data_IF_628055224531
#
_entry.id   IF_628055224531
#
_cell.length_a   1.000
_cell.length_b   1.000
_cell.length_c   1.000
_cell.angle_alpha   90.00
_cell.angle_beta   90.00
_cell.angle_gamma   90.00
#
_symmetry.space_group_name_H-M   'P 1'
#
loop_
_entity.id
_entity.type
_entity.pdbx_description
1 polymer ?
#
# COMPACT_ATOMS: atom_id res chain seq x y z
N UNK A 1 -17.18 -14.68 -67.29
CA UNK A 1 -18.60 -14.48 -66.44
C UNK A 1 -17.80 -15.11 -65.59
N UNK A 2 -16.69 -14.04 -64.58
CA UNK A 2 -17.32 -13.24 -63.06
C UNK A 2 -17.08 -14.37 -62.06
N UNK A 3 -15.64 -14.23 -61.38
CA UNK A 3 -15.42 -13.33 -60.42
C UNK A 3 -15.87 -14.31 -59.05
N UNK A 4 -14.96 -14.36 -58.16
CA UNK A 4 -14.86 -14.21 -56.36
C UNK A 4 -15.54 -14.83 -55.82
N UNK A 5 -14.75 -15.45 -54.87
CA UNK A 5 -15.18 -14.96 -53.49
C UNK A 5 -13.84 -16.13 -52.34
N UNK A 6 -12.56 -15.57 -52.39
CA UNK A 6 -12.04 -15.68 -51.35
C UNK A 6 -12.18 -14.49 -50.54
N UNK A 7 -13.14 -14.55 -49.92
CA UNK A 7 -12.76 -13.34 -49.04
C UNK A 7 -13.59 -14.08 -47.47
N UNK A 8 -13.20 -14.82 -46.50
CA UNK A 8 -13.67 -15.09 -44.98
C UNK A 8 -12.26 -15.47 -43.90
N UNK A 9 -11.48 -15.01 -44.00
CA UNK A 9 -10.33 -15.53 -42.67
C UNK A 9 -10.08 -14.15 -42.19
N UNK A 10 -10.78 -12.65 -42.56
CA UNK A 10 -9.79 -11.74 -41.84
C UNK A 10 -11.27 -11.13 -41.33
N UNK A 11 -11.41 -11.53 -39.95
CA UNK A 11 -12.17 -10.24 -38.98
C UNK A 11 -11.76 -10.77 -37.63
N UNK A 12 -11.19 -11.61 -36.78
CA UNK A 12 -11.18 -12.07 -35.49
C UNK A 12 -9.42 -11.63 -35.03
N UNK A 13 -8.37 -11.15 -36.41
CA UNK A 13 -7.72 -11.02 -36.08
C UNK A 13 -7.03 -9.36 -35.33
N UNK A 14 -7.73 -8.66 -35.82
CA UNK A 14 -8.11 -7.10 -36.14
C UNK A 14 -8.80 -6.50 -35.00
N UNK A 15 -9.71 -7.32 -34.41
CA UNK A 15 -10.17 -6.89 -33.40
C UNK A 15 -9.74 -7.08 -32.05
N UNK A 16 -8.91 -8.03 -32.08
CA UNK A 16 -7.79 -8.69 -31.12
C UNK A 16 -6.98 -7.50 -30.82
N UNK A 17 -6.18 -7.08 -31.87
CA UNK A 17 -4.53 -5.89 -31.82
C UNK A 17 -5.70 -4.51 -31.59
N UNK A 18 -7.00 -4.25 -31.87
CA UNK A 18 -7.43 -2.85 -31.26
C UNK A 18 -7.91 -2.86 -29.70
N UNK A 19 -8.17 -4.36 -29.60
CA UNK A 19 -8.35 -4.67 -27.71
C UNK A 19 -7.67 -4.41 -26.86
N UNK A 20 -6.28 -4.85 -27.76
CA UNK A 20 -4.76 -4.51 -27.01
C UNK A 20 -4.22 -2.91 -26.73
N UNK A 21 -4.43 -2.61 -28.01
CA UNK A 21 -4.04 -0.74 -28.20
C UNK A 21 -4.82 0.23 -27.33
N UNK A 22 -6.29 -0.12 -27.08
CA UNK A 22 -6.93 0.22 -26.15
C UNK A 22 -6.88 -0.05 -24.46
N UNK A 23 -5.88 -1.14 -24.66
CA UNK A 23 -5.14 -1.05 -23.15
C UNK A 23 -4.19 -0.78 -22.85
N UNK A 24 -3.38 -0.05 -23.66
CA UNK A 24 -2.22 0.18 -23.59
C UNK A 24 -2.48 1.96 -23.44
N UNK A 25 -3.28 2.19 -24.28
CA UNK A 25 -3.45 4.17 -24.22
C UNK A 25 -4.04 4.48 -22.77
N UNK A 26 -4.91 3.66 -21.89
CA UNK A 26 -5.68 3.94 -20.64
C UNK A 26 -4.47 3.58 -19.77
N UNK A 27 -3.62 2.85 -19.69
CA UNK A 27 -2.36 2.86 -18.89
C UNK A 27 -1.29 4.31 -18.76
N UNK A 28 -1.55 4.77 -19.89
CA UNK A 28 -0.98 6.10 -20.22
C UNK A 28 -1.14 7.47 -19.57
N UNK A 29 -2.48 7.80 -19.02
CA UNK A 29 -3.10 8.70 -18.42
C UNK A 29 -3.28 8.73 -16.92
N UNK A 30 -2.11 7.85 -16.04
CA UNK A 30 -2.03 8.30 -14.83
C UNK A 30 -0.57 7.94 -14.71
N UNK A 31 0.56 8.83 -14.91
CA UNK A 31 1.58 8.39 -14.87
C UNK A 31 1.87 8.56 -13.42
N UNK A 32 1.44 7.36 -12.51
CA UNK A 32 1.95 6.92 -11.12
C UNK A 32 3.18 6.23 -11.58
N UNK A 33 4.30 6.67 -11.49
CA UNK A 33 5.47 5.65 -11.70
C UNK A 33 5.13 4.34 -10.78
N UNK A 34 4.59 3.30 -11.18
CA UNK A 34 4.57 1.79 -10.35
C UNK A 34 5.45 1.77 -9.44
N UNK A 35 5.65 2.23 -8.38
CA UNK A 35 7.22 2.32 -7.63
C UNK A 35 7.80 1.11 -7.41
N UNK A 36 8.82 0.51 -7.57
CA UNK A 36 9.66 -1.08 -7.42
C UNK A 36 9.34 -1.99 -6.01
N UNK A 37 9.37 -2.25 -6.12
CA UNK A 37 9.05 -3.89 -4.69
C UNK A 37 9.69 -3.29 -3.59
N UNK A 38 11.19 -2.97 -4.08
CA UNK A 38 12.18 -3.02 -2.70
C UNK A 38 12.19 -1.57 -2.95
N UNK A 39 11.79 -0.37 -3.16
CA UNK A 39 11.38 0.92 -3.06
C UNK A 39 10.58 1.46 -1.91
N UNK A 40 9.35 0.24 -2.13
CA UNK A 40 8.26 0.57 -1.26
C UNK A 40 8.22 -0.13 -0.48
N UNK A 41 8.95 -0.70 -0.10
CA UNK A 41 9.13 -1.65 1.32
C UNK A 41 11.07 -0.87 2.41
N UNK A 42 11.40 -0.46 1.10
CA UNK A 42 12.68 0.60 1.96
C UNK A 42 12.02 2.00 2.21
N UNK A 43 10.76 2.47 1.63
CA UNK A 43 10.18 3.97 2.05
C UNK A 43 9.11 3.57 3.07
N UNK A 44 8.35 2.24 3.28
CA UNK A 44 7.84 1.79 4.72
C UNK A 44 8.59 1.87 5.70
N UNK A 45 9.90 1.10 5.83
CA UNK A 45 10.70 0.79 6.95
C UNK A 45 11.67 2.26 7.37
N UNK A 46 11.87 2.80 6.49
CA UNK A 46 12.16 4.37 6.44
C UNK A 46 11.26 5.03 7.66
N UNK A 47 10.13 4.77 6.95
CA UNK A 47 8.97 5.85 7.68
C UNK A 47 8.59 5.39 8.98
N UNK A 48 8.67 4.45 9.50
CA UNK A 48 8.66 3.85 10.61
C UNK A 48 9.36 3.62 11.44
N UNK A 49 10.57 3.63 10.89
CA UNK A 49 11.99 4.10 11.98
C UNK A 49 12.05 6.04 12.40
N UNK A 50 11.79 7.06 11.55
CA UNK A 50 11.61 7.95 11.47
C UNK A 50 10.40 8.21 12.76
N UNK A 51 9.36 7.50 12.82
CA UNK A 51 8.10 7.59 13.53
C UNK A 51 8.96 7.35 14.96
N UNK A 52 9.56 6.16 14.79
CA UNK A 52 9.79 5.77 16.28
C UNK A 52 10.78 6.68 17.02
N UNK A 53 11.46 7.75 16.26
CA UNK A 53 12.16 8.49 16.73
C UNK A 53 11.62 10.06 16.79
N UNK A 54 10.71 10.41 16.40
CA UNK A 54 9.65 11.23 16.43
C UNK A 54 8.83 10.90 17.70
N UNK A 55 8.09 9.99 17.82
CA UNK A 55 7.75 9.60 18.83
C UNK A 55 8.22 9.60 20.82
N UNK A 56 9.63 9.45 20.35
CA UNK A 56 10.64 9.26 21.30
C UNK A 56 10.32 8.51 22.57
N UNK A 57 10.09 9.10 23.62
CA UNK A 57 9.91 8.17 25.19
C UNK A 57 8.56 8.34 25.10
N UNK A 58 7.75 9.34 25.00
CA UNK A 58 6.89 9.98 25.78
C UNK A 58 5.37 9.62 25.44
N UNK A 59 5.38 8.94 24.12
CA UNK A 59 3.85 8.58 23.37
C UNK A 59 4.07 6.97 23.16
N UNK A 60 5.37 6.34 23.36
CA UNK A 60 5.92 5.44 22.72
C UNK A 60 5.16 3.75 22.78
N UNK A 61 5.48 3.82 24.45
CA UNK A 61 5.18 2.06 24.76
C UNK A 61 3.83 1.48 24.06
N UNK A 62 2.79 2.17 24.34
CA UNK A 62 1.55 1.35 23.04
C UNK A 62 1.60 0.93 21.87
N UNK A 63 2.25 2.13 20.54
CA UNK A 63 3.03 2.48 19.47
C UNK A 63 4.27 1.03 19.28
N UNK A 64 4.65 1.34 19.91
CA UNK A 64 6.83 0.94 20.04
C UNK A 64 6.20 -0.54 19.31
N UNK A 65 6.08 -1.43 20.17
CA UNK A 65 5.79 -2.88 20.27
C UNK A 65 5.40 -3.21 18.40
N UNK A 66 4.32 -2.58 17.91
CA UNK A 66 3.84 -3.11 17.31
C UNK A 66 4.76 -2.35 15.58
N UNK A 67 5.06 -1.07 15.97
CA UNK A 67 5.95 -0.08 14.64
C UNK A 67 7.37 -0.97 14.60
N UNK A 68 7.84 -1.37 15.69
CA UNK A 68 9.90 -2.21 15.82
C UNK A 68 9.22 -3.45 15.03
N UNK A 69 8.45 -4.57 15.59
CA UNK A 69 8.27 -5.45 14.78
C UNK A 69 7.80 -5.12 12.98
N UNK A 70 6.67 -4.32 12.64
CA UNK A 70 6.60 -4.21 11.23
C UNK A 70 7.81 -3.69 10.21
N UNK A 71 9.05 -3.30 11.30
CA UNK A 71 10.05 -2.52 11.17
C UNK A 71 11.39 -3.71 10.77
N UNK A 72 10.75 -4.22 11.64
CA UNK A 72 12.01 -5.66 12.05
C UNK A 72 11.31 -6.75 10.51
N UNK A 73 10.31 -6.62 9.99
CA UNK A 73 9.70 -7.32 9.20
C UNK A 73 10.09 -7.04 7.89
N UNK A 74 10.11 -6.01 7.51
CA UNK A 74 10.53 -5.00 6.27
C UNK A 74 12.04 -5.22 6.12
N UNK A 75 12.70 -4.52 7.03
CA UNK A 75 14.37 -4.88 6.98
C UNK A 75 14.80 -6.20 6.36
N UNK A 76 13.97 -7.07 7.37
CA UNK A 76 14.40 -8.69 7.33
C UNK A 76 13.86 -9.36 5.58
N UNK A 77 12.54 -8.44 4.80
CA UNK A 77 12.51 -8.65 3.40
C UNK A 77 13.35 -8.06 2.24
N UNK A 78 14.22 -6.37 2.77
CA UNK A 78 14.87 -6.05 2.32
C UNK A 78 16.31 -6.93 2.12
N UNK A 79 16.89 -7.05 3.13
CA UNK A 79 17.77 -8.29 3.08
C UNK A 79 17.77 -9.72 2.69
N UNK A 80 16.69 -10.31 2.24
CA UNK A 80 16.32 -11.39 1.26
C UNK A 80 16.35 -10.97 0.28
N UNK A 81 17.42 -9.81 -0.59
CA UNK A 81 16.95 -9.40 -1.95
C UNK A 81 16.87 -10.54 -3.03
N UNK A 82 17.28 -11.92 -3.24
CA UNK A 82 17.62 -13.08 -4.06
C UNK A 82 16.39 -13.74 -3.59
N UNK A 83 15.07 -13.60 -2.95
CA UNK A 83 13.97 -14.12 -2.57
C UNK A 83 13.07 -13.41 -3.75
N UNK A 84 11.76 -13.89 -3.85
CA UNK A 84 10.82 -13.70 -4.86
C UNK A 84 9.75 -12.65 -4.10
N UNK A 85 9.75 -11.71 -4.61
CA UNK A 85 8.74 -11.05 -4.05
C UNK A 85 7.60 -11.90 -3.60
N UNK A 86 6.70 -13.12 -4.06
CA UNK A 86 5.70 -13.59 -3.65
C UNK A 86 5.87 -14.39 -2.49
N UNK A 87 7.28 -14.72 -2.08
CA UNK A 87 7.49 -15.46 -1.22
C UNK A 87 7.44 -14.27 0.38
N UNK A 88 7.28 -13.37 -0.15
CA UNK A 88 7.09 -12.06 0.93
C UNK A 88 5.95 -11.90 0.91
N UNK A 89 4.68 -12.23 0.98
CA UNK A 89 3.62 -11.89 1.14
C UNK A 89 3.22 -12.44 2.55
N UNK A 90 3.50 -13.40 3.63
CA UNK A 90 3.30 -13.82 4.84
C UNK A 90 3.81 -12.73 5.84
N UNK A 91 5.34 -12.31 5.66
CA UNK A 91 5.91 -10.88 6.10
C UNK A 91 5.39 -9.43 5.84
N UNK A 92 4.63 -9.47 5.07
CA UNK A 92 3.89 -8.12 4.30
C UNK A 92 2.99 -8.16 5.58
N UNK A 93 1.73 -8.95 5.03
CA UNK A 93 0.76 -9.49 5.80
C UNK A 93 1.04 -8.99 7.55
N UNK A 94 2.04 -9.54 8.11
CA UNK A 94 1.82 -9.47 9.29
C UNK A 94 2.57 -7.98 9.30
N UNK A 95 3.15 -7.27 8.73
CA UNK A 95 3.89 -5.66 8.84
C UNK A 95 2.60 -5.03 8.91
N UNK A 96 1.50 -5.56 7.92
CA UNK A 96 0.32 -4.46 8.33
C UNK A 96 -0.24 -4.88 9.18
N UNK A 97 -0.68 -5.81 9.70
CA UNK A 97 -1.17 -6.27 10.94
C UNK A 97 -0.59 -5.59 12.12
N UNK A 98 0.72 -5.29 12.43
CA UNK A 98 1.38 -4.42 13.29
C UNK A 98 1.50 -3.12 13.04
N UNK A 99 1.64 -2.41 12.01
CA UNK A 99 1.12 -1.52 11.45
C UNK A 99 -0.67 -0.90 11.83
N UNK A 100 -1.00 -1.59 11.87
CA UNK A 100 -2.56 -0.90 11.75
C UNK A 100 -3.20 -1.24 13.37
N UNK A 101 -2.33 -2.01 14.02
CA UNK A 101 -2.72 -2.38 15.86
C UNK A 101 -1.53 -0.87 16.42
N UNK A 102 -0.34 -0.11 15.70
CA UNK A 102 -0.11 1.15 15.88
C UNK A 102 -1.26 2.26 15.42
N UNK A 103 -1.58 2.23 14.67
CA UNK A 103 -2.50 3.22 14.20
C UNK A 103 -3.80 3.32 15.00
N UNK A 104 -4.08 2.12 15.46
CA UNK A 104 -5.75 2.40 16.47
C UNK A 104 -5.38 2.80 17.56
N UNK A 105 -3.75 3.18 18.48
CA UNK A 105 -3.81 3.63 19.60
C UNK A 105 -3.47 5.45 19.00
N UNK A 106 -4.05 5.72 17.81
CA UNK A 106 -3.96 7.45 17.84
C UNK A 106 -5.06 8.04 18.32
N UNK A 107 -5.94 7.59 19.74
CA UNK A 107 -6.67 8.18 20.73
C UNK A 107 -6.14 8.50 21.68
N UNK A 108 -4.74 7.90 21.79
CA UNK A 108 -3.89 7.99 23.32
C UNK A 108 -3.05 9.17 22.92
N UNK A 109 -2.90 9.86 21.28
CA UNK A 109 -2.31 11.44 21.12
C UNK A 109 -3.54 12.55 21.77
N UNK A 110 -4.29 12.04 21.69
CA UNK A 110 -5.90 13.38 22.28
C UNK A 110 -6.32 13.38 23.61
N UNK A 111 -5.49 12.13 23.98
CA UNK A 111 -5.39 12.25 25.85
C UNK A 111 -3.95 13.03 26.41
N UNK A 112 -2.78 13.34 25.44
CA UNK A 112 -1.83 14.53 25.44
C UNK A 112 -2.20 16.23 25.93
N UNK A 113 -2.00 16.45 27.13
CA UNK A 113 -2.68 17.48 28.01
C UNK A 113 -2.41 19.23 26.67
N UNK A 114 -3.45 19.69 26.75
CA UNK A 114 -2.88 21.54 25.98
C UNK A 114 -1.86 21.92 26.33
N UNK A 115 -1.07 21.82 27.13
CA UNK A 115 0.15 22.44 27.43
C UNK A 115 1.28 22.27 27.00
N UNK A 116 0.87 20.28 26.11
CA UNK A 116 2.07 19.64 25.15
C UNK A 116 2.04 20.21 23.83
N UNK A 117 1.71 21.31 23.30
CA UNK A 117 1.53 21.64 21.71
C UNK A 117 2.30 21.01 21.24
N UNK A 118 3.46 20.94 21.34
CA UNK A 118 4.61 20.41 20.76
C UNK A 118 4.42 18.62 20.78
N UNK A 119 3.89 18.20 21.22
CA UNK A 119 3.51 16.95 21.53
C UNK A 119 2.35 16.40 20.52
N UNK A 120 1.27 17.34 20.90
CA UNK A 120 -0.16 16.90 20.12
C UNK A 120 0.75 16.96 18.33
N UNK A 121 1.70 18.03 18.27
CA UNK A 121 1.97 17.99 16.31
C UNK A 121 2.86 16.91 16.34
N UNK A 122 3.72 16.81 17.41
CA UNK A 122 4.71 15.27 16.48
C UNK A 122 3.93 14.22 16.67
N UNK A 123 2.59 14.06 17.66
CA UNK A 123 1.98 12.94 17.49
C UNK A 123 1.34 12.62 16.11
N UNK A 124 0.52 14.02 15.73
CA UNK A 124 0.11 14.11 14.41
C UNK A 124 0.37 14.27 13.24
N UNK A 125 1.96 14.15 13.18
CA UNK A 125 3.18 13.62 12.28
C UNK A 125 3.20 12.07 12.49
N UNK A 126 3.69 11.83 13.23
CA UNK A 126 3.87 10.42 13.60
C UNK A 126 2.91 9.49 13.05
N UNK A 127 1.69 9.58 13.56
CA UNK A 127 0.33 8.83 12.69
C UNK A 127 -0.14 8.93 11.40
N UNK A 128 0.67 10.28 10.82
CA UNK A 128 0.18 10.49 9.29
C UNK A 128 0.99 9.63 8.66
N UNK A 129 2.36 9.41 9.30
CA UNK A 129 4.11 8.48 8.53
C UNK A 129 3.73 7.20 8.73
N UNK A 130 3.04 6.74 9.71
CA UNK A 130 2.25 5.76 9.92
C UNK A 130 1.40 4.60 8.70
N UNK A 131 0.54 6.01 8.87
CA UNK A 131 -0.59 5.68 7.76
C UNK A 131 0.18 5.68 6.14
N UNK A 132 1.08 6.68 5.78
CA UNK A 132 1.81 6.19 4.80
C UNK A 132 2.66 5.36 4.34
N UNK A 133 3.32 4.57 5.58
CA UNK A 133 4.00 3.14 5.62
C UNK A 133 2.87 2.54 5.50
N UNK A 134 2.28 1.98 5.97
CA UNK A 134 0.86 0.83 5.73
C UNK A 134 0.38 0.92 4.41
N UNK A 135 0.18 2.03 3.75
CA UNK A 135 -0.36 2.13 2.51
C UNK A 135 1.05 1.87 1.55
N UNK A 136 2.10 2.06 1.66
CA UNK A 136 3.20 1.49 0.76
C UNK A 136 3.78 -0.02 1.17
N UNK A 137 2.97 -0.57 1.98
CA UNK A 137 2.84 -1.87 2.41
C UNK A 137 2.23 -2.50 1.50
N UNK A 138 1.17 -2.13 1.83
CA UNK A 138 -0.02 -2.24 0.99
C UNK A 138 -0.28 -2.93 -0.96
N UNK A 139 0.93 -1.32 -1.56
CA UNK A 139 1.55 -1.21 -2.45
C UNK A 139 2.41 -2.40 -2.95
N UNK A 140 3.42 -2.80 -1.84
CA UNK A 140 4.64 -3.99 -2.45
C UNK A 140 3.87 -5.30 -1.91
N UNK A 141 2.74 -5.26 -1.39
CA UNK A 141 1.76 -6.44 -1.30
C UNK A 141 1.28 -6.69 -2.61
N UNK A 142 0.65 -5.65 -2.97
CA UNK A 142 0.21 -5.61 -4.83
C UNK A 142 0.86 -6.23 -5.68
N UNK A 143 2.52 -5.78 -5.51
CA UNK A 143 3.41 -6.21 -6.21
C UNK A 143 4.02 -7.03 -6.14
N UNK A 144 3.90 -8.03 -5.28
CA UNK A 144 4.17 -9.45 -4.85
C UNK A 144 3.13 -10.53 -5.05
N UNK A 145 2.02 -10.23 -4.97
CA UNK A 145 0.95 -10.91 -5.89
C UNK A 145 0.92 -11.48 -7.28
N UNK A 146 1.11 -12.61 -7.13
CA UNK A 146 1.25 -13.48 -9.15
C UNK A 146 -0.18 -13.09 -9.26
N UNK A 147 -0.99 -13.17 -8.77
CA UNK A 147 -2.38 -13.35 -9.42
C UNK A 147 -3.38 -12.24 -9.71
N UNK A 148 -3.42 -11.94 -10.85
CA UNK A 148 -3.84 -10.29 -11.72
C UNK A 148 -5.18 -9.69 -10.62
N UNK A 149 -6.08 -10.47 -10.84
CA UNK A 149 -7.59 -10.02 -9.96
C UNK A 149 -7.08 -10.18 -8.66
N UNK A 150 -5.99 -10.45 -7.97
CA UNK A 150 -5.51 -10.32 -6.29
C UNK A 150 -5.33 -8.60 -6.37
N UNK A 151 -4.55 -8.46 -7.39
CA UNK A 151 -3.71 -6.92 -7.57
C UNK A 151 -4.93 -6.11 -8.11
N UNK A 152 -5.84 -6.25 -9.04
CA UNK A 152 -7.00 -5.57 -9.13
C UNK A 152 -7.53 -5.25 -7.62
N UNK A 153 -8.27 -6.02 -7.21
CA UNK A 153 -8.98 -5.94 -5.80
C UNK A 153 -8.18 -4.94 -4.81
N UNK A 154 -6.86 -5.07 -4.83
CA UNK A 154 -5.87 -4.52 -4.05
C UNK A 154 -5.91 -3.11 -4.55
N UNK A 155 -5.64 -2.48 -5.58
CA UNK A 155 -5.38 -1.57 -6.07
C UNK A 155 -7.18 -0.40 -5.81
N UNK A 156 -8.13 -1.40 -6.24
CA UNK A 156 -9.44 -0.67 -5.84
C UNK A 156 -9.45 -0.30 -4.56
N UNK A 157 -9.13 -1.33 -3.31
CA UNK A 157 -8.77 -0.62 -2.08
C UNK A 157 -7.78 0.28 -2.05
N UNK A 158 -6.72 0.63 -2.69
CA UNK A 158 -5.77 1.77 -2.70
C UNK A 158 -6.66 2.77 -3.65
N UNK A 159 -6.95 2.72 -4.22
CA UNK A 159 -8.07 4.01 -5.24
C UNK A 159 -9.20 4.47 -4.43
N UNK A 160 -9.52 3.49 -3.50
CA UNK A 160 -11.07 3.90 -2.74
C UNK A 160 -10.71 5.12 -1.61
N UNK A 161 -9.23 5.05 -1.16
CA UNK A 161 -8.96 5.83 0.15
C UNK A 161 -7.90 6.85 -0.46
N UNK A 162 -7.36 7.22 -1.76
CA UNK A 162 -6.93 7.71 -2.25
C UNK A 162 -8.04 8.73 -3.40
N UNK A 163 -8.73 9.38 -2.40
CA UNK A 163 -9.62 10.66 -3.01
C UNK A 163 -8.58 11.80 -3.46
N UNK A 164 -8.08 12.22 -4.88
CA UNK A 164 -7.15 13.32 -4.76
C UNK A 164 -8.06 14.84 -4.67
N UNK A 165 -7.45 15.00 -3.19
CA UNK A 165 -7.65 16.63 -3.03
C UNK A 165 -8.38 16.50 -1.63
N UNK A 166 -8.28 15.70 -0.94
CA UNK A 166 -9.15 15.44 0.27
C UNK A 166 -7.88 14.74 1.64
N UNK A 167 -7.48 15.93 2.49
CA UNK A 167 -6.60 15.42 3.64
C UNK A 167 -6.89 14.05 3.91
N UNK A 168 -6.12 13.29 4.12
CA UNK A 168 -5.65 11.09 4.19
C UNK A 168 -6.36 11.50 5.30
N UNK A 169 -7.38 11.34 6.01
CA UNK A 169 -7.69 10.80 7.46
C UNK A 169 -7.48 9.45 7.80
N UNK A 170 -6.93 9.22 8.89
CA UNK A 170 -6.16 8.10 9.45
C UNK A 170 -7.13 6.96 9.43
N UNK A 171 -8.40 7.71 9.53
CA UNK A 171 -9.32 6.60 9.64
C UNK A 171 -10.13 5.90 9.02
N UNK A 172 -10.16 6.90 7.68
CA UNK A 172 -10.45 6.05 6.38
C UNK A 172 -9.53 4.98 6.10
N UNK A 173 -8.04 5.06 6.48
CA UNK A 173 -7.07 4.25 6.08
C UNK A 173 -7.10 3.07 7.24
N UNK A 174 -7.42 3.26 8.00
CA UNK A 174 -8.19 2.21 9.61
C UNK A 174 -8.94 1.41 8.84
N UNK A 175 -10.21 2.06 8.98
CA UNK A 175 -11.36 1.04 8.01
C UNK A 175 -10.89 0.34 6.13
N UNK A 176 -10.24 1.01 5.77
CA UNK A 176 -9.87 0.10 4.65
C UNK A 176 -8.68 -0.69 4.27
N UNK A 177 -8.06 -0.39 5.33
CA UNK A 177 -6.78 -1.35 4.91
C UNK A 177 -7.28 -2.29 6.46
N UNK A 178 -7.75 -2.22 7.26
CA UNK A 178 -8.48 -2.90 8.79
C UNK A 178 -9.28 -3.78 8.11
N UNK A 179 -10.47 -3.48 7.28
CA UNK A 179 -11.23 -4.12 6.85
C UNK A 179 -11.34 -4.88 5.73
N UNK A 180 -11.16 -4.13 4.82
CA UNK A 180 -11.28 -4.85 3.27
C UNK A 180 -10.05 -5.20 2.83
N UNK A 181 -8.75 -4.84 3.03
CA UNK A 181 -7.60 -5.25 3.08
C UNK A 181 -7.29 -6.67 3.22
N UNK A 182 -7.13 -6.98 5.06
CA UNK A 182 -7.21 -8.05 5.61
C UNK A 182 -8.19 -9.06 5.39
N UNK A 183 -9.69 -8.56 5.64
CA UNK A 183 -10.58 -9.77 5.08
C UNK A 183 -10.83 -10.23 3.78
N UNK A 184 -9.85 -9.63 2.43
CA UNK A 184 -10.04 -10.34 1.22
C UNK A 184 -8.46 -11.08 0.75
N UNK A 185 -8.10 -11.03 2.01
CA UNK A 185 -6.68 -11.66 1.19
C UNK A 185 -6.42 -12.97 2.97
N UNK A 186 -7.47 -13.10 3.67
CA UNK A 186 -7.43 -14.38 4.25
C UNK A 186 -8.85 -15.37 3.84
#
# INVERSE_FOLDING_TARGET
MQMDRTVATITWRDELDEAEMYRDERLKKSTFKVADFGELVQKASSQNKEVLQLLGDYLAEPVKPGLTKATELLDRILEQKRRQPASQLIPLKNAVRNELKALRKKKECKSLSEKAKKGKKACKEAFALIADSLLRIVMAYREAVPEHNVKKKIQKIINDGFVEGNEFSIERVLQMIGRNFLNNIE
#
